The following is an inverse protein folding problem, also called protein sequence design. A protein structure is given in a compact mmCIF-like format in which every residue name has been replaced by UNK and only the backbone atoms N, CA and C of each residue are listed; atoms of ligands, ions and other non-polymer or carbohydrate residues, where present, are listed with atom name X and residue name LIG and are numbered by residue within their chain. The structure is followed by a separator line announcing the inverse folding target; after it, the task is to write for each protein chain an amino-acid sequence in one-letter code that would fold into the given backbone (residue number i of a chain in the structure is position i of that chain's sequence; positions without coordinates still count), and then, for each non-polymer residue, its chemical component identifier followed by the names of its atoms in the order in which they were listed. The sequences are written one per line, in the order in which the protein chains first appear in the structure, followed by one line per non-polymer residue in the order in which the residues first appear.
data_IF_388438380054
#
_entry.id   IF_388438380054
#
_cell.length_a   1.000
_cell.length_b   1.000
_cell.length_c   1.000
_cell.angle_alpha   90.00
_cell.angle_beta   90.00
_cell.angle_gamma   90.00
#
_symmetry.space_group_name_H-M   'P 1'
#
loop_
_entity.id
_entity.type
_entity.pdbx_description
1 polymer ?
#
# COMPACT_ATOMS: atom_id res chain seq x y z
N UNK A 1 -55.90 80.43 11.55
CA UNK A 1 -54.94 79.57 11.67
C UNK A 1 -55.09 78.46 11.97
N UNK A 2 -56.84 77.72 11.73
CA UNK A 2 -57.42 76.51 11.16
C UNK A 2 -56.83 75.83 9.69
N UNK A 3 -57.10 76.47 8.88
CA UNK A 3 -56.56 76.36 7.40
C UNK A 3 -54.98 75.58 7.39
N UNK A 4 -54.39 76.69 7.85
CA UNK A 4 -52.86 75.48 7.77
C UNK A 4 -52.63 74.36 8.18
N UNK A 5 -53.09 73.99 9.56
CA UNK A 5 -53.23 73.16 10.18
C UNK A 5 -53.96 71.81 9.98
N UNK A 6 -54.61 71.74 9.13
CA UNK A 6 -54.90 71.06 8.27
C UNK A 6 -54.33 70.57 7.21
N UNK A 7 -53.80 71.48 6.47
CA UNK A 7 -52.88 71.11 5.02
C UNK A 7 -51.52 70.45 5.76
N UNK A 8 -51.54 70.56 6.35
CA UNK A 8 -50.02 70.09 7.51
C UNK A 8 -50.72 68.81 7.89
N UNK A 9 -51.52 68.36 8.35
CA UNK A 9 -51.99 67.08 8.84
C UNK A 9 -51.67 66.05 7.71
N UNK A 10 -52.85 66.75 6.42
CA UNK A 10 -52.81 65.93 5.27
C UNK A 10 -51.57 65.66 4.48
N UNK A 11 -50.51 66.76 4.70
CA UNK A 11 -49.47 66.11 4.00
C UNK A 11 -48.49 65.16 4.99
N UNK A 12 -48.83 65.71 6.51
CA UNK A 12 -48.15 64.38 7.55
C UNK A 12 -48.46 62.72 7.05
N UNK A 13 -50.25 62.65 6.56
CA UNK A 13 -50.72 61.38 6.01
C UNK A 13 -50.10 60.93 4.96
N UNK A 14 -49.96 61.68 3.95
CA UNK A 14 -49.37 61.24 3.13
C UNK A 14 -47.90 61.28 2.87
N UNK A 15 -47.34 61.64 3.79
CA UNK A 15 -45.59 60.89 4.02
C UNK A 15 -45.43 59.83 4.36
N UNK A 16 -46.62 59.34 5.82
CA UNK A 16 -46.82 58.15 6.53
C UNK A 16 -46.89 56.77 5.55
N UNK A 17 -48.04 57.48 4.72
CA UNK A 17 -47.89 56.30 3.56
C UNK A 17 -47.01 55.92 2.62
N UNK A 18 -46.47 57.20 2.66
CA UNK A 18 -45.24 56.65 1.34
C UNK A 18 -44.13 56.30 1.60
N UNK A 19 -43.81 56.57 3.60
CA UNK A 19 -42.80 55.83 4.23
C UNK A 19 -43.17 54.44 4.27
N UNK A 20 -44.50 54.01 4.60
CA UNK A 20 -44.70 52.83 4.38
C UNK A 20 -44.92 51.87 3.79
N UNK A 21 -45.53 52.25 2.49
CA UNK A 21 -45.25 51.90 1.48
C UNK A 21 -43.99 51.09 0.64
N UNK A 22 -43.29 52.67 0.89
CA UNK A 22 -41.65 52.63 0.27
C UNK A 22 -40.99 51.15 1.57
N UNK A 23 -40.60 51.67 2.62
CA UNK A 23 -40.68 50.20 3.39
C UNK A 23 -41.03 48.73 3.27
N UNK A 24 -42.47 49.01 3.07
CA UNK A 24 -42.87 47.13 2.61
C UNK A 24 -42.29 46.75 1.54
N UNK A 25 -42.40 47.58 0.18
CA UNK A 25 -41.70 47.58 -1.01
C UNK A 25 -39.95 47.26 -0.81
N UNK A 26 -39.56 47.90 -0.22
CA UNK A 26 -38.30 47.82 -0.08
C UNK A 26 -38.30 46.00 0.72
N UNK A 27 -38.82 45.96 1.69
CA UNK A 27 -38.76 44.64 2.66
C UNK A 27 -38.76 43.34 1.21
N UNK A 28 -39.92 43.62 0.69
CA UNK A 28 -40.38 42.35 -0.28
C UNK A 28 -39.74 42.40 -1.38
N UNK A 29 -39.04 43.59 -1.82
CA UNK A 29 -38.88 43.31 -2.88
C UNK A 29 -37.48 43.34 -3.16
N UNK A 30 -36.71 43.53 -1.96
CA UNK A 30 -35.57 43.29 -2.07
C UNK A 30 -34.62 42.94 -0.68
N UNK A 31 -35.30 42.87 0.30
CA UNK A 31 -34.57 42.31 1.26
C UNK A 31 -35.15 40.79 1.80
N UNK A 32 -36.38 40.54 1.38
CA UNK A 32 -36.23 38.75 1.76
C UNK A 32 -35.81 38.34 0.26
N UNK A 33 -35.70 38.80 -1.26
CA UNK A 33 -35.31 37.96 -2.07
C UNK A 33 -33.40 37.81 -1.68
N UNK A 34 -32.71 38.82 -1.35
CA UNK A 34 -31.51 38.60 -1.18
C UNK A 34 -31.45 38.08 0.61
N UNK A 35 -32.36 37.60 1.05
CA UNK A 35 -32.01 36.53 2.40
C UNK A 35 -32.17 35.13 1.43
N UNK A 36 -33.30 35.05 1.24
CA UNK A 36 -33.38 33.67 0.38
C UNK A 36 -32.03 33.58 -0.28
N UNK A 37 -31.52 34.60 -1.17
CA UNK A 37 -30.32 34.18 -1.92
C UNK A 37 -28.83 33.63 -1.05
N UNK A 38 -28.82 34.69 0.09
CA UNK A 38 -27.50 33.95 1.33
C UNK A 38 -28.05 32.60 1.23
N UNK A 39 -29.19 32.39 1.96
CA UNK A 39 -29.11 30.99 2.48
C UNK A 39 -29.65 29.69 1.45
N UNK A 40 -29.34 30.11 0.25
CA UNK A 40 -29.43 29.58 -1.04
C UNK A 40 -27.62 29.41 -1.19
N UNK A 41 -27.28 30.53 -1.35
CA UNK A 41 -25.65 30.23 -1.41
C UNK A 41 -24.96 29.28 0.03
N UNK A 42 -25.18 29.79 0.89
CA UNK A 42 -25.00 28.79 2.16
C UNK A 42 -24.94 27.64 1.84
N UNK A 43 -26.51 26.51 1.82
CA UNK A 43 -26.79 25.85 1.66
C UNK A 43 -25.89 24.85 0.41
N UNK A 44 -25.73 25.60 -0.48
CA UNK A 44 -25.24 25.25 -1.63
C UNK A 44 -23.24 24.92 -1.32
N UNK A 45 -22.74 26.25 -0.93
CA UNK A 45 -21.76 25.38 0.12
C UNK A 45 -21.24 24.59 0.62
N UNK A 46 -22.53 24.21 1.60
CA UNK A 46 -22.61 22.93 2.38
C UNK A 46 -22.84 21.40 1.88
N UNK A 47 -23.24 21.59 0.96
CA UNK A 47 -23.41 20.47 0.39
C UNK A 47 -22.32 20.59 -0.64
N UNK A 48 -21.40 21.20 -1.38
CA UNK A 48 -20.45 21.09 -1.82
C UNK A 48 -19.70 20.85 -1.25
N UNK A 49 -19.23 21.40 0.11
CA UNK A 49 -18.51 21.05 1.09
C UNK A 49 -18.53 19.41 1.44
N UNK A 50 -19.62 18.78 2.24
CA UNK A 50 -19.81 17.47 2.36
C UNK A 50 -19.45 16.68 1.26
N UNK A 51 -19.49 17.07 -0.31
CA UNK A 51 -19.36 16.42 -1.25
C UNK A 51 -18.14 15.97 -1.31
N UNK A 52 -17.65 17.29 -1.30
CA UNK A 52 -15.93 17.48 -1.11
C UNK A 52 -15.28 16.45 -0.29
N UNK A 53 -15.95 16.21 0.95
CA UNK A 53 -15.33 15.48 2.05
C UNK A 53 -15.57 14.02 1.83
N UNK A 54 -16.89 13.81 0.71
CA UNK A 54 -16.85 12.06 1.04
C UNK A 54 -16.11 11.55 -0.46
N UNK A 55 -15.84 12.35 -1.56
CA UNK A 55 -14.61 12.47 -2.52
C UNK A 55 -13.33 12.16 -1.62
N UNK A 56 -12.93 13.12 -0.51
CA UNK A 56 -11.84 13.07 -0.11
C UNK A 56 -11.29 11.64 0.93
N UNK A 57 -12.58 11.16 1.61
CA UNK A 57 -12.68 10.42 2.57
C UNK A 57 -12.60 8.97 1.57
N UNK A 58 -13.28 8.76 0.47
CA UNK A 58 -13.27 7.73 -0.67
C UNK A 58 -11.86 7.81 -1.52
N UNK A 59 -11.20 8.69 -1.63
CA UNK A 59 -9.82 9.07 -2.38
C UNK A 59 -8.95 8.23 -0.98
N UNK A 60 -9.07 8.72 -0.09
CA UNK A 60 -8.26 7.77 1.01
C UNK A 60 -8.20 6.21 1.14
N UNK A 61 -9.89 6.03 1.71
CA UNK A 61 -9.80 4.73 1.50
C UNK A 61 -9.37 3.96 0.30
N UNK A 62 -9.15 4.32 -1.04
CA UNK A 62 -9.01 3.74 -1.99
C UNK A 62 -7.25 3.80 -2.26
N UNK A 63 -7.14 4.65 -1.75
CA UNK A 63 -5.37 5.06 -1.59
C UNK A 63 -4.65 4.20 -0.74
N UNK A 64 -5.33 4.44 0.53
CA UNK A 64 -5.01 3.01 1.24
C UNK A 64 -5.22 2.08 1.23
N UNK A 65 -6.29 1.25 0.32
CA UNK A 65 -6.42 -0.15 -0.12
C UNK A 65 -5.33 -0.54 -1.08
N UNK A 66 -4.82 0.24 -1.75
CA UNK A 66 -3.61 0.34 -3.02
C UNK A 66 -2.57 0.05 -2.29
N UNK A 67 -2.04 1.21 -1.17
CA UNK A 67 -0.89 1.01 -0.55
C UNK A 67 -1.11 -0.52 0.11
N UNK A 68 -1.60 -1.24 1.00
CA UNK A 68 -1.81 -2.40 1.88
C UNK A 68 -1.59 -3.21 0.40
N UNK A 69 -2.09 -3.89 -0.68
CA UNK A 69 -2.25 -4.56 -1.89
C UNK A 69 -0.93 -4.63 -2.47
N UNK A 70 -0.01 -3.18 -2.46
CA UNK A 70 1.70 -2.72 -2.92
C UNK A 70 2.25 -3.30 -1.72
N UNK A 71 2.32 -3.29 -1.01
CA UNK A 71 3.15 -3.73 0.92
C UNK A 71 3.23 -5.17 0.32
N UNK A 72 1.74 -6.27 0.23
CA UNK A 72 1.60 -7.43 0.42
C UNK A 72 2.58 -7.95 -0.57
N UNK A 73 2.61 -7.13 -2.25
CA UNK A 73 3.35 -7.87 -3.19
C UNK A 73 5.01 -7.88 -2.99
N UNK A 74 5.15 -6.69 -2.32
CA UNK A 74 6.20 -6.78 -1.83
C UNK A 74 7.03 -7.67 -0.94
N UNK A 75 6.21 -7.85 0.52
CA UNK A 75 6.57 -8.96 1.18
C UNK A 75 6.34 -10.32 0.69
N UNK A 76 5.84 -10.58 -0.30
CA UNK A 76 5.49 -11.94 -1.11
C UNK A 76 6.55 -12.19 -1.96
N UNK A 77 7.36 -10.98 -3.15
CA UNK A 77 8.56 -11.10 -3.80
C UNK A 77 9.99 -11.28 -2.75
N UNK A 78 9.73 -10.43 -1.48
CA UNK A 78 10.57 -10.54 -0.60
C UNK A 78 10.90 -11.92 0.04
N UNK A 79 9.97 -12.28 0.25
CA UNK A 79 9.34 -13.73 0.37
C UNK A 79 9.94 -14.86 0.03
N UNK A 80 9.66 -14.63 -1.50
CA UNK A 80 9.96 -15.41 -3.16
C UNK A 80 11.98 -15.50 -2.61
N UNK A 81 12.46 -14.31 -2.73
CA UNK A 81 14.10 -14.20 -3.04
C UNK A 81 14.26 -14.41 -1.60
N UNK A 82 13.98 -14.66 -0.38
CA UNK A 82 14.53 -14.71 0.47
C UNK A 82 14.85 -16.61 0.52
N UNK A 83 13.80 -17.55 0.26
CA UNK A 83 13.38 -18.36 -0.11
C UNK A 83 14.61 -19.37 -1.46
N UNK A 84 14.23 -18.25 -2.11
CA UNK A 84 15.52 -18.91 -3.29
C UNK A 84 17.05 -18.66 -2.43
N UNK A 85 17.37 -17.54 -2.12
CA UNK A 85 18.37 -17.84 -1.35
C UNK A 85 19.03 -18.41 -0.43
N UNK A 86 18.53 -18.52 0.33
CA UNK A 86 18.48 -19.70 0.86
C UNK A 86 18.69 -21.08 1.00
N UNK A 87 18.20 -21.60 -0.77
CA UNK A 87 17.95 -22.43 -1.44
C UNK A 87 19.55 -22.43 -2.02
N UNK A 88 20.39 -21.81 -2.47
CA UNK A 88 21.41 -21.31 -3.07
C UNK A 88 22.58 -21.36 -2.10
N UNK A 89 22.34 -20.56 -0.70
CA UNK A 89 23.08 -20.81 0.20
C UNK A 89 23.57 -21.94 0.70
N UNK A 90 22.04 -22.63 1.17
CA UNK A 90 22.47 -24.64 1.46
C UNK A 90 23.23 -25.60 0.44
N UNK A 91 22.55 -25.19 -1.14
CA UNK A 91 23.37 -25.48 -1.71
C UNK A 91 25.29 -25.42 -1.94
N UNK A 92 25.40 -24.31 -1.86
CA UNK A 92 26.68 -23.85 -1.71
C UNK A 92 27.71 -24.78 -0.57
N UNK A 93 27.12 -24.14 0.65
CA UNK A 93 27.28 -25.24 1.46
C UNK A 93 27.48 -26.30 1.36
N UNK A 94 26.39 -27.42 1.46
CA UNK A 94 26.87 -28.73 0.65
C UNK A 94 28.18 -28.91 -0.10
N UNK A 95 27.68 -28.45 -1.18
CA UNK A 95 29.26 -28.61 -2.42
C UNK A 95 30.41 -27.96 -1.53
N UNK A 96 30.81 -27.31 -0.60
CA UNK A 96 31.68 -26.50 0.39
C UNK A 96 32.38 -28.09 1.03
N UNK A 97 31.10 -28.67 2.27
CA UNK A 97 31.29 -29.53 3.01
C UNK A 97 32.01 -31.03 2.03
N UNK A 98 31.14 -31.32 0.71
CA UNK A 98 31.69 -32.19 -0.07
C UNK A 98 33.10 -32.26 -0.30
N UNK A 99 33.30 -30.97 -1.05
CA UNK A 99 35.15 -30.28 -1.01
C UNK A 99 35.35 -30.95 -0.46
N UNK A 100 35.30 -30.50 1.06
CA UNK A 100 36.28 -30.34 2.34
C UNK A 100 36.71 -31.93 2.61
N UNK A 101 35.50 -32.94 2.46
CA UNK A 101 35.55 -34.23 1.86
C UNK A 101 36.44 -34.72 1.92
N UNK A 102 36.18 -34.55 0.27
CA UNK A 102 37.37 -35.18 -0.89
C UNK A 102 38.66 -34.38 -0.63
N UNK A 103 38.71 -33.60 -0.39
CA UNK A 103 40.37 -33.41 -0.22
C UNK A 103 40.90 -33.46 1.35
N UNK A 104 40.26 -34.43 2.01
CA UNK A 104 40.93 -34.94 3.41
C UNK A 104 40.98 -36.56 2.57
N UNK A 105 39.92 -37.09 2.14
CA UNK A 105 40.13 -38.36 1.90
C UNK A 105 41.07 -38.78 0.84
N UNK A 106 41.42 -37.15 0.17
CA UNK A 106 42.67 -37.50 -1.13
C UNK A 106 44.22 -37.29 0.30
N UNK A 107 43.83 -36.49 1.01
CA UNK A 107 44.84 -36.15 1.80
C UNK A 107 45.59 -37.68 2.51
N UNK A 108 44.33 -38.34 2.67
CA UNK A 108 44.63 -39.56 3.63
C UNK A 108 45.27 -40.57 2.75
N UNK A 109 44.60 -40.66 1.79
CA UNK A 109 45.29 -41.29 0.61
C UNK A 109 46.76 -41.40 -0.11
N UNK A 110 47.02 -39.90 0.36
CA UNK A 110 48.61 -39.68 -0.17
C UNK A 110 49.81 -40.23 0.63
N UNK A 111 48.98 -40.02 2.25
CA UNK A 111 49.77 -39.80 3.01
C UNK A 111 50.02 -41.85 3.59
N UNK A 112 49.14 -42.40 2.40
CA UNK A 112 49.62 -43.93 2.42
C UNK A 112 50.90 -44.54 1.48
N UNK A 113 52.11 -45.08 2.18
CA UNK A 113 53.20 -45.15 1.58
C UNK A 113 53.11 -45.97 0.03
N UNK A 114 52.06 -46.53 -0.27
CA UNK A 114 52.04 -47.53 -1.35
C UNK A 114 51.26 -46.77 -2.27
N UNK A 115 50.67 -45.92 -1.99
CA UNK A 115 49.68 -44.74 -3.30
C UNK A 115 50.65 -43.90 -3.78
N UNK A 116 50.10 -43.88 -5.13
CA UNK A 116 50.90 -42.97 -6.00
C UNK A 116 49.75 -41.41 -5.72
N UNK A 117 50.71 -40.49 -6.68
CA UNK A 117 48.78 -39.09 -6.13
C UNK A 117 48.47 -39.58 -6.82
N UNK A 118 48.68 -40.18 -8.62
CA UNK A 118 47.76 -40.40 -9.73
C UNK A 118 46.98 -41.40 -9.26
N UNK A 119 46.91 -42.51 -8.30
CA UNK A 119 45.87 -43.48 -7.88
C UNK A 119 44.71 -42.78 -7.18
N UNK A 120 44.93 -41.67 -6.30
CA UNK A 120 44.73 -41.61 -5.09
C UNK A 120 43.72 -40.21 -6.07
N UNK A 121 44.04 -39.35 -6.70
CA UNK A 121 43.03 -38.15 -7.37
C UNK A 121 42.27 -39.05 -8.08
N UNK A 122 42.63 -40.74 -8.94
CA UNK A 122 41.47 -41.20 -9.34
C UNK A 122 40.29 -41.60 -8.58
N UNK A 123 41.24 -42.16 -7.80
CA UNK A 123 40.08 -42.66 -6.44
C UNK A 123 38.91 -41.94 -5.97
N UNK A 124 39.56 -40.62 -4.98
CA UNK A 124 39.29 -39.24 -4.84
C UNK A 124 38.95 -38.44 -5.71
N UNK A 125 38.26 -38.40 -6.49
CA UNK A 125 38.23 -37.29 -7.72
C UNK A 125 37.26 -35.93 -6.91
N UNK A 126 38.13 -34.73 -6.40
CA UNK A 126 37.90 -33.39 -5.44
C UNK A 126 36.98 -32.53 -6.50
N UNK A 127 35.39 -32.69 -5.89
CA UNK A 127 34.55 -32.16 -6.55
C UNK A 127 34.67 -30.59 -6.33
N UNK A 128 34.41 -29.62 -7.44
CA UNK A 128 34.74 -28.32 -6.69
C UNK A 128 33.50 -28.08 -5.55
N UNK A 129 34.33 -26.80 -5.32
CA UNK A 129 33.60 -26.13 -4.21
C UNK A 129 32.26 -24.90 -3.90
N UNK A 130 32.22 -25.00 -5.62
CA UNK A 130 30.84 -24.03 -5.80
C UNK A 130 30.10 -24.75 -7.75
N UNK A 131 29.01 -24.62 -7.15
CA UNK A 131 28.28 -25.30 -8.71
C UNK A 131 28.36 -26.93 -8.54
N UNK A 132 28.46 -27.41 -7.37
CA UNK A 132 28.95 -28.76 -7.67
C UNK A 132 27.62 -29.84 -7.88
N UNK A 133 27.27 -31.04 -8.22
CA UNK A 133 26.41 -31.68 -8.29
C UNK A 133 26.26 -32.58 -7.11
N UNK A 134 25.25 -32.41 -6.24
CA UNK A 134 24.44 -33.01 -5.25
C UNK A 134 24.04 -34.72 -5.14
N UNK A 135 24.18 -35.17 -4.35
CA UNK A 135 23.27 -36.46 -4.46
C UNK A 135 21.97 -36.73 -4.48
N UNK A 136 21.37 -37.13 -5.28
CA UNK A 136 20.21 -36.68 -5.78
C UNK A 136 19.05 -36.45 -4.43
N UNK A 137 19.40 -37.43 -3.72
CA UNK A 137 18.25 -37.44 -2.22
C UNK A 137 18.54 -35.93 -1.53
N UNK A 138 19.72 -35.46 -1.58
CA UNK A 138 19.80 -34.20 -0.93
C UNK A 138 19.24 -32.94 -1.56
N UNK A 139 19.69 -33.46 -3.22
CA UNK A 139 18.89 -31.81 -4.14
C UNK A 139 17.77 -31.87 -4.02
N UNK A 140 17.02 -33.35 -4.04
CA UNK A 140 15.73 -33.61 -3.39
C UNK A 140 15.09 -33.01 -2.56
N UNK A 141 15.81 -33.13 -1.47
CA UNK A 141 15.05 -32.37 0.13
C UNK A 141 15.65 -30.91 -0.16
N UNK A 142 16.11 -30.52 -0.93
CA UNK A 142 16.90 -29.22 -0.75
C UNK A 142 15.57 -28.34 -1.77
N UNK A 143 15.56 -28.59 -2.93
CA UNK A 143 14.41 -28.44 -3.53
C UNK A 143 13.08 -28.61 -3.48
N UNK A 144 12.39 -29.51 -2.45
CA UNK A 144 11.24 -29.88 -1.97
C UNK A 144 10.98 -28.57 -0.69
N UNK A 145 12.37 -28.43 0.28
CA UNK A 145 12.53 -27.19 1.69
C UNK A 145 12.66 -26.05 0.62
N UNK A 146 12.61 -25.49 -0.47
CA UNK A 146 12.86 -24.40 -1.25
C UNK A 146 10.83 -24.41 -1.71
N UNK A 147 10.40 -25.42 -2.18
CA UNK A 147 9.29 -25.43 -2.68
C UNK A 147 8.32 -25.31 -1.75
N UNK A 148 8.05 -25.90 -0.26
CA UNK A 148 7.21 -25.54 0.60
C UNK A 148 7.53 -24.19 1.30
N UNK A 149 8.51 -23.56 1.26
CA UNK A 149 8.96 -22.35 1.64
C UNK A 149 8.33 -21.19 0.61
N UNK A 150 8.16 -21.24 -0.80
CA UNK A 150 7.39 -20.98 -2.03
C UNK A 150 5.86 -20.80 -1.89
N UNK A 151 5.19 -22.22 -1.31
CA UNK A 151 4.05 -22.30 -1.09
C UNK A 151 3.66 -21.55 0.65
N UNK A 152 4.37 -21.45 1.47
CA UNK A 152 4.32 -20.39 2.62
C UNK A 152 4.03 -19.41 2.18
N UNK A 153 4.91 -18.95 1.18
CA UNK A 153 4.75 -17.39 1.00
C UNK A 153 3.38 -16.92 0.31
N UNK A 154 2.85 -18.06 -0.50
CA UNK A 154 1.97 -17.75 -0.63
C UNK A 154 0.62 -17.93 0.02
N UNK A 155 0.56 -18.96 0.42
CA UNK A 155 0.14 -18.94 2.12
C UNK A 155 -0.45 -17.57 2.67
N UNK A 156 0.50 -17.04 2.83
CA UNK A 156 0.51 -15.31 3.41
C UNK A 156 0.25 -14.39 2.77
N UNK A 157 0.30 -14.25 1.38
CA UNK A 157 -0.35 -13.70 0.61
C UNK A 157 -1.78 -13.56 0.21
N UNK A 158 -2.26 -14.53 0.70
CA UNK A 158 -3.58 -15.06 0.71
C UNK A 158 -4.17 -14.57 1.81
N UNK A 159 -3.20 -14.70 3.08
CA UNK A 159 -4.06 -14.49 4.27
C UNK A 159 -3.92 -12.91 4.39
N UNK A 160 -3.48 -12.20 3.63
CA UNK A 160 -3.24 -11.04 3.53
C UNK A 160 -4.70 -10.11 2.73
N UNK A 161 -5.27 -10.83 2.16
CA UNK A 161 -6.08 -10.66 0.72
C UNK A 161 -7.67 -11.07 1.70
N UNK A 162 -7.99 -11.83 2.58
CA UNK A 162 -8.91 -11.83 3.36
C UNK A 162 -9.44 -11.67 4.22
N UNK A 163 -7.98 -10.96 4.93
CA UNK A 163 -8.12 -9.98 6.39
C UNK A 163 -8.41 -8.32 6.01
N UNK A 164 -8.84 -8.30 4.75
CA UNK A 164 -9.10 -6.65 4.44
C UNK A 164 -10.34 -6.62 3.51
#
# INVERSE_FOLDING_TARGET
MLDRAGAILKLCAALALLIAGSGAGYYYGIFLPNHARLQAERREAEAEAGEQARRDAEARFAAEQSRRQQAARVEYEDCLNFAELRYKNRWASACRAMHRSDVAEFEDCLDNFFSTEKSCRRRHPIRPERGCALPSQLAAALAEDRDRAKEQCLGKLQASRTVG
#
